data_IF_475220473546
#
_entry.id   IF_475220473546
#
_cell.length_a   1.000
_cell.length_b   1.000
_cell.length_c   1.000
_cell.angle_alpha   90.00
_cell.angle_beta   90.00
_cell.angle_gamma   90.00
#
_symmetry.space_group_name_H-M   'P 1'
#
loop_
_entity.id
_entity.type
_entity.pdbx_description
1 polymer ?
#
# COMPACT_ATOMS: atom_id res chain seq x y z
N UNK A 1 -2.81 9.39 0.42
CA UNK A 1 -2.59 9.19 1.79
C UNK A 1 -3.40 8.51 2.26
N UNK A 2 -3.65 7.37 1.92
CA UNK A 2 -4.13 6.15 2.30
C UNK A 2 -4.25 5.91 3.75
N UNK A 3 -2.97 5.90 4.30
CA UNK A 3 -3.04 6.05 5.76
C UNK A 3 -3.98 6.85 6.62
N UNK A 4 -3.84 8.38 6.17
CA UNK A 4 -3.78 9.04 7.01
C UNK A 4 -5.43 9.00 6.78
N UNK A 5 -6.13 8.94 5.42
CA UNK A 5 -7.92 8.56 5.08
C UNK A 5 -8.35 7.32 6.10
N UNK A 6 -7.71 6.35 6.05
CA UNK A 6 -7.82 5.26 7.03
C UNK A 6 -8.35 5.57 8.67
N UNK A 7 -7.12 6.47 9.08
CA UNK A 7 -6.77 6.95 10.18
C UNK A 7 -8.15 7.82 10.31
N UNK A 8 -8.39 9.67 9.57
CA UNK A 8 -9.32 10.49 10.05
C UNK A 8 -10.33 9.59 9.85
N UNK A 9 -10.75 8.29 9.16
CA UNK A 9 -11.96 7.84 8.71
C UNK A 9 -12.66 7.08 9.89
N UNK A 10 -11.41 6.83 10.79
CA UNK A 10 -11.63 6.11 11.99
C UNK A 10 -11.80 7.02 13.55
N UNK A 11 -11.29 8.10 13.46
CA UNK A 11 -11.84 9.04 14.15
C UNK A 11 -12.90 9.60 13.76
N UNK A 12 -13.58 9.87 12.68
CA UNK A 12 -14.87 10.30 12.40
C UNK A 12 -16.06 9.49 12.88
N UNK A 13 -15.34 8.28 12.81
CA UNK A 13 -16.61 7.07 13.31
C UNK A 13 -16.88 7.07 14.84
N UNK A 14 -15.43 7.42 15.28
CA UNK A 14 -15.61 7.42 17.13
C UNK A 14 -16.81 8.77 17.25
N UNK A 15 -17.06 9.72 16.52
CA UNK A 15 -17.37 10.58 16.30
C UNK A 15 -19.15 10.39 16.04
N UNK A 16 -19.46 9.35 15.80
CA UNK A 16 -20.60 8.91 15.30
C UNK A 16 -21.01 9.30 14.28
N UNK A 17 -20.00 10.24 13.31
CA UNK A 17 -20.36 10.60 12.27
C UNK A 17 -20.35 9.54 10.76
N UNK A 18 -19.43 8.31 11.44
CA UNK A 18 -19.41 7.40 10.77
C UNK A 18 -20.09 6.10 11.35
N UNK A 19 -20.50 4.87 11.03
CA UNK A 19 -20.75 3.28 11.20
C UNK A 19 -19.41 2.81 11.34
N UNK A 20 -18.78 2.36 12.25
CA UNK A 20 -17.40 1.96 11.85
C UNK A 20 -17.19 0.36 11.40
N UNK A 21 -18.58 -0.12 11.43
CA UNK A 21 -18.91 -1.38 10.82
C UNK A 21 -18.54 -1.46 9.41
N UNK A 22 -19.10 -0.50 8.69
CA UNK A 22 -19.40 -0.62 7.59
C UNK A 22 -18.64 0.41 7.07
N UNK A 23 -17.87 1.33 7.38
CA UNK A 23 -16.34 1.88 7.01
C UNK A 23 -15.30 0.69 6.69
N UNK A 24 -15.17 -0.15 7.65
CA UNK A 24 -14.53 -1.02 7.67
C UNK A 24 -14.57 -2.08 6.81
N UNK A 25 -15.79 -2.46 6.44
CA UNK A 25 -15.98 -3.40 4.83
C UNK A 25 -15.75 -2.78 4.51
N UNK A 26 -16.32 -1.46 3.71
CA UNK A 26 -15.72 -1.10 1.98
C UNK A 26 -14.38 -0.64 2.26
N UNK A 27 -13.74 -0.29 3.53
CA UNK A 27 -12.35 0.61 2.51
C UNK A 27 -11.77 -0.93 2.97
N UNK A 28 -11.89 -2.32 3.28
CA UNK A 28 -11.39 -2.87 3.22
C UNK A 28 -11.57 -4.18 1.88
N UNK A 29 -12.78 -3.67 1.74
CA UNK A 29 -13.17 -4.11 -0.10
C UNK A 29 -12.77 -3.29 -1.26
N UNK A 30 -12.52 -2.03 -0.81
CA UNK A 30 -11.97 -1.21 -1.66
C UNK A 30 -10.14 -1.59 -1.94
N UNK A 31 -9.57 -1.55 -0.65
CA UNK A 31 -8.27 -1.97 -0.91
C UNK A 31 -8.13 -2.94 -2.09
N UNK A 32 -8.97 -4.68 -1.61
CA UNK A 32 -8.48 -5.78 -2.26
C UNK A 32 -8.83 -5.75 -3.98
N UNK A 33 -10.34 -4.65 -3.71
CA UNK A 33 -10.39 -4.49 -5.33
C UNK A 33 -9.15 -4.15 -6.25
N UNK A 34 -8.99 -2.99 -5.66
CA UNK A 34 -7.75 -1.75 -5.94
C UNK A 34 -6.70 -2.53 -6.14
N UNK A 35 -6.15 -3.62 -5.66
CA UNK A 35 -4.64 -4.20 -5.94
C UNK A 35 -4.97 -5.64 -6.86
N UNK A 36 -6.55 -5.62 -6.74
CA UNK A 36 -6.99 -6.95 -7.87
C UNK A 36 -6.55 -6.12 -9.39
N UNK A 37 -6.93 -4.87 -9.76
CA UNK A 37 -6.92 -4.25 -10.65
C UNK A 37 -4.89 -3.83 -10.90
N UNK A 38 -4.64 -3.87 -10.00
CA UNK A 38 -3.12 -3.64 -10.54
C UNK A 38 -1.87 -4.48 -10.87
N UNK A 39 -2.78 -6.12 -9.91
CA UNK A 39 -2.53 -7.48 -9.83
C UNK A 39 -2.78 -7.31 -11.66
N UNK A 40 -4.11 -7.87 -12.00
CA UNK A 40 -4.36 -7.75 -13.20
C UNK A 40 -3.50 -7.31 -14.77
N UNK A 41 -3.44 -5.58 -14.36
CA UNK A 41 -2.63 -4.69 -15.07
C UNK A 41 -1.32 -5.16 -15.30
N UNK A 42 -0.99 -5.75 -14.59
CA UNK A 42 0.48 -6.07 -14.06
C UNK A 42 0.80 -7.04 -15.06
N UNK A 43 -0.26 -8.38 -14.82
CA UNK A 43 -0.10 -9.95 -15.02
C UNK A 43 -0.16 -9.58 -17.13
N UNK A 44 -1.33 -8.58 -17.13
CA UNK A 44 -1.80 -8.43 -18.93
C UNK A 44 -0.79 -7.39 -19.52
N UNK A 45 -0.07 -6.68 -18.95
CA UNK A 45 0.41 -5.42 -19.95
C UNK A 45 2.02 -5.90 -19.26
N UNK A 46 2.49 -5.96 -18.38
CA UNK A 46 4.05 -6.02 -18.01
C UNK A 46 4.58 -7.57 -19.03
N UNK A 47 3.94 -8.32 -19.47
CA UNK A 47 4.67 -9.38 -21.09
C UNK A 47 4.77 -8.65 -22.03
N UNK A 48 3.96 -7.50 -22.49
CA UNK A 48 3.84 -6.58 -23.28
C UNK A 48 5.08 -5.54 -23.67
N UNK A 49 5.02 -4.89 -22.53
CA UNK A 49 5.41 -3.93 -21.52
C UNK A 49 7.34 -4.85 -22.21
N UNK A 50 7.76 -6.03 -21.55
CA UNK A 50 8.79 -6.23 -21.28
C UNK A 50 9.32 -6.56 -22.75
N UNK A 51 8.26 -6.96 -24.01
CA UNK A 51 8.86 -7.06 -25.56
C UNK A 51 9.35 -5.84 -26.17
N UNK A 52 8.99 -5.09 -25.71
CA UNK A 52 9.45 -3.61 -26.48
C UNK A 52 10.42 -3.32 -25.47
N UNK A 53 11.88 -3.40 -26.57
CA UNK A 53 12.99 -4.07 -25.87
C UNK A 53 13.90 -2.99 -26.07
N UNK A 54 13.77 -1.87 -25.62
CA UNK A 54 15.04 -0.74 -25.44
C UNK A 54 14.21 0.41 -24.16
N UNK A 55 13.67 0.12 -22.90
CA UNK A 55 14.09 0.79 -22.45
C UNK A 55 14.63 0.56 -20.78
N UNK A 56 14.99 1.39 -20.64
CA UNK A 56 15.81 1.49 -19.19
C UNK A 56 14.51 0.36 -18.06
N UNK A 57 13.39 1.25 -18.04
CA UNK A 57 12.34 0.42 -16.90
C UNK A 57 12.29 -0.97 -17.51
N UNK A 58 11.78 -1.14 -18.80
CA UNK A 58 11.31 -2.22 -18.99
C UNK A 58 12.38 -3.51 -19.51
N UNK A 59 13.50 -3.46 -19.16
CA UNK A 59 14.09 -4.78 -19.32
C UNK A 59 13.44 -6.18 -18.82
N UNK A 60 14.10 -7.14 -19.77
CA UNK A 60 13.83 -8.71 -19.47
C UNK A 60 14.45 -8.82 -18.00
N UNK A 61 15.87 -8.64 -17.55
CA UNK A 61 16.10 -8.69 -16.10
C UNK A 61 15.35 -7.91 -15.30
N UNK A 62 14.30 -7.12 -15.74
CA UNK A 62 13.84 -6.82 -14.36
C UNK A 62 12.31 -7.48 -14.42
N UNK A 63 11.69 -8.06 -15.10
CA UNK A 63 10.99 -9.01 -15.22
C UNK A 63 11.49 -10.56 -14.08
N UNK A 64 12.64 -11.07 -14.48
CA UNK A 64 13.11 -11.94 -13.84
C UNK A 64 13.54 -12.06 -12.52
N UNK A 65 13.92 -10.47 -12.00
CA UNK A 65 14.14 -10.21 -10.76
C UNK A 65 12.68 -10.18 -9.81
N UNK A 66 11.88 -9.82 -10.49
CA UNK A 66 10.77 -9.45 -9.87
C UNK A 66 10.28 -11.13 -9.29
N UNK A 67 10.43 -12.12 -10.66
CA UNK A 67 10.33 -13.43 -10.63
C UNK A 67 10.77 -13.99 -9.55
N UNK A 68 11.77 -13.49 -9.09
CA UNK A 68 13.40 -14.57 -8.36
C UNK A 68 13.10 -13.74 -6.75
N UNK A 69 12.42 -12.50 -7.00
CA UNK A 69 12.11 -11.47 -5.64
C UNK A 69 11.06 -12.59 -5.11
N UNK A 70 9.68 -13.10 -6.01
CA UNK A 70 8.85 -13.32 -5.02
C UNK A 70 8.79 -14.98 -4.65
N UNK A 71 9.93 -15.87 -5.26
CA UNK A 71 10.31 -17.08 -5.17
C UNK A 71 10.99 -16.60 -4.10
N UNK A 72 12.04 -16.07 -3.73
CA UNK A 72 12.89 -15.56 -2.51
C UNK A 72 12.30 -15.49 -1.40
N UNK A 73 11.54 -14.35 -1.15
CA UNK A 73 10.45 -13.32 -0.14
C UNK A 73 9.42 -14.03 0.09
N UNK A 74 8.69 -15.14 -1.20
CA UNK A 74 7.28 -15.19 -0.45
C UNK A 74 6.36 -14.39 -0.68
N UNK A 75 4.80 -14.89 -0.53
CA UNK A 75 3.94 -13.89 -0.88
C UNK A 75 3.61 -13.42 0.41
N UNK A 76 4.16 -13.46 1.11
CA UNK A 76 4.05 -12.42 2.49
C UNK A 76 4.75 -11.14 2.21
N UNK A 77 5.38 -10.98 1.32
CA UNK A 77 5.73 -9.51 0.65
C UNK A 77 4.73 -9.16 0.36
N UNK A 78 3.28 -9.09 -0.07
CA UNK A 78 1.75 -8.88 -0.42
C UNK A 78 1.95 -7.80 0.93
N UNK A 79 1.36 -8.67 2.08
CA UNK A 79 0.77 -7.91 3.25
C UNK A 79 2.13 -7.09 3.82
N UNK A 80 3.38 -7.33 3.85
CA UNK A 80 3.80 -6.52 4.32
C UNK A 80 4.61 -5.23 3.57
N UNK A 81 4.28 -5.38 2.37
CA UNK A 81 4.51 -3.74 1.12
C UNK A 81 3.11 -2.90 1.42
N UNK A 82 2.13 -3.15 2.14
CA UNK A 82 1.05 -2.46 2.21
C UNK A 82 1.24 -1.92 3.49
N UNK A 83 2.61 -1.84 4.31
CA UNK A 83 3.07 -0.86 5.37
C UNK A 83 4.15 0.37 5.38
N UNK A 84 4.46 -0.55 3.57
CA UNK A 84 4.98 0.78 3.18
C UNK A 84 4.67 1.46 1.79
N UNK A 85 4.05 3.04 2.27
CA UNK A 85 3.65 3.63 1.45
C UNK A 85 3.46 3.56 -0.64
N UNK A 86 4.67 3.34 -1.26
CA UNK A 86 5.39 3.62 -2.18
C UNK A 86 5.09 2.16 -2.35
N UNK A 87 5.78 1.12 -2.07
CA UNK A 87 5.97 -0.02 -2.19
C UNK A 87 4.62 -0.50 -2.41
N UNK A 88 3.37 -0.01 -1.51
CA UNK A 88 2.23 -0.89 -1.64
C UNK A 88 1.27 -0.47 -3.13
N UNK A 89 1.93 0.08 -3.37
CA UNK A 89 1.09 0.88 -4.82
C UNK A 89 1.31 -0.17 -6.26
N UNK A 90 3.04 -0.44 -6.50
CA UNK A 90 3.36 -1.48 -6.96
C UNK A 90 3.57 -2.68 -6.92
N UNK A 91 3.77 -2.92 -5.53
CA UNK A 91 3.57 -4.64 -5.24
C UNK A 91 2.62 -5.37 -6.18
N UNK A 92 1.37 -4.73 -5.57
CA UNK A 92 0.26 -6.10 -6.80
C UNK A 92 0.78 -5.91 -8.06
N UNK A 93 0.93 -5.02 -8.78
CA UNK A 93 1.51 -4.57 -10.09
C UNK A 93 2.79 -5.62 -10.59
N UNK A 94 3.63 -5.54 -9.64
CA UNK A 94 4.90 -6.32 -9.49
C UNK A 94 4.66 -7.89 -9.64
N UNK A 95 3.80 -8.30 -8.35
CA UNK A 95 3.31 -9.99 -8.49
C UNK A 95 2.45 -10.05 -9.91
N UNK A 96 2.11 -9.40 -10.43
CA UNK A 96 1.29 -10.04 -11.62
C UNK A 96 1.82 -10.12 -12.64
N UNK A 97 3.21 -8.68 -12.59
CA UNK A 97 4.65 -8.92 -13.26
C UNK A 97 5.33 -10.34 -13.49
N UNK A 98 5.22 -10.67 -12.08
CA UNK A 98 6.40 -11.97 -11.82
C UNK A 98 5.40 -12.99 -11.63
N UNK A 99 4.17 -13.28 -12.17
CA UNK A 99 3.63 -14.12 -12.18
C UNK A 99 3.37 -14.90 -11.17
N UNK A 100 3.06 -14.30 -9.76
CA UNK A 100 2.58 -15.11 -8.88
C UNK A 100 1.00 -15.79 -8.68
N UNK A 101 0.94 -16.99 -8.25
CA UNK A 101 -0.53 -17.45 -8.44
C UNK A 101 -1.65 -16.61 -8.14
N UNK A 102 -2.40 -16.53 -9.39
CA UNK A 102 -3.39 -15.54 -8.50
C UNK A 102 -4.19 -15.64 -7.03
N UNK A 103 -4.33 -17.07 -6.93
CA UNK A 103 -4.89 -17.88 -6.11
C UNK A 103 -4.25 -17.48 -4.57
N UNK A 104 -2.74 -17.61 -4.71
CA UNK A 104 -2.01 -16.95 -3.72
C UNK A 104 -1.68 -15.60 -3.38
N UNK A 105 -1.91 -14.44 -4.52
CA UNK A 105 -1.82 -12.96 -4.35
C UNK A 105 -3.23 -13.13 -3.75
N UNK A 106 -4.49 -13.28 -3.95
CA UNK A 106 -5.71 -12.85 -3.61
C UNK A 106 -5.78 -13.22 -1.87
N UNK A 107 -4.89 -14.78 -2.07
CA UNK A 107 -4.96 -14.56 0.20
C UNK A 107 -4.55 -13.88 0.84
N UNK A 108 -3.55 -13.48 0.51
CA UNK A 108 -2.39 -12.65 0.96
C UNK A 108 -3.03 -10.68 0.74
N UNK A 109 -3.40 -10.68 -0.39
CA UNK A 109 -4.33 -9.75 -0.59
C UNK A 109 -5.24 -9.34 0.27
N UNK A 110 -5.87 -10.50 0.55
CA UNK A 110 -7.33 -9.95 1.37
C UNK A 110 -6.77 -9.84 2.65
N UNK A 111 -5.89 -10.79 3.13
CA UNK A 111 -5.23 -10.86 4.52
C UNK A 111 -4.35 -9.71 4.74
N UNK A 112 -3.45 -9.00 3.81
CA UNK A 112 -3.00 -7.89 4.05
C UNK A 112 -3.91 -6.60 4.12
N UNK A 113 -4.88 -6.35 3.24
CA UNK A 113 -6.04 -5.60 3.32
C UNK A 113 -6.61 -5.43 4.05
N UNK A 114 -7.17 -6.70 5.23
CA UNK A 114 -7.81 -6.33 6.55
C UNK A 114 -7.18 -6.54 7.29
N UNK A 115 -5.88 -6.69 7.53
CA UNK A 115 -4.95 -6.46 8.67
C UNK A 115 -4.21 -4.75 8.32
N UNK A 116 -4.04 -4.16 7.32
CA UNK A 116 -4.03 -2.93 6.88
C UNK A 116 -4.90 -2.14 7.52
N UNK A 117 -6.40 -2.00 6.68
CA UNK A 117 -7.62 -1.41 7.16
C UNK A 117 -7.76 -1.21 8.44
N UNK A 118 -8.13 -2.42 9.40
CA UNK A 118 -8.21 -2.32 10.87
C UNK A 118 -7.43 -1.94 11.47
N UNK A 119 -6.02 -2.35 11.36
CA UNK A 119 -5.00 -1.63 12.24
C UNK A 119 -4.82 -0.02 12.33
N UNK A 120 -5.09 0.74 11.00
CA UNK A 120 -5.23 2.37 10.67
C UNK A 120 -6.19 2.66 11.04
N UNK A 121 -7.75 2.37 10.98
CA UNK A 121 -8.91 2.76 11.30
C UNK A 121 -9.23 2.43 12.74
N UNK A 122 -9.39 1.26 13.40
CA UNK A 122 -9.79 1.28 15.07
C UNK A 122 -8.27 1.92 15.64
N UNK A 123 -6.78 2.21 15.11
CA UNK A 123 -5.64 3.08 15.82
C UNK A 123 -6.98 4.79 15.72
N UNK A 124 -7.18 5.06 14.56
CA UNK A 124 -7.94 6.38 14.68
C UNK A 124 -9.23 6.36 15.70
N UNK A 125 -9.74 5.11 15.31
CA UNK A 125 -11.10 5.28 15.95
C UNK A 125 -10.71 5.35 18.01
N UNK A 126 -9.59 4.47 18.35
CA UNK A 126 -9.43 4.31 19.99
C UNK A 126 -8.34 5.35 19.99
N UNK A 127 -7.55 5.92 19.42
CA UNK A 127 -6.97 7.44 19.80
C UNK A 127 -7.80 8.56 20.39
N UNK A 128 -9.05 8.33 19.31
CA UNK A 128 -9.73 10.08 19.32
C UNK A 128 -10.34 9.45 20.71
N UNK A 129 -10.74 8.32 21.42
CA UNK A 129 -11.08 8.31 22.44
C UNK A 129 -10.50 8.33 23.65
N UNK A 130 -8.92 8.11 23.76
CA UNK A 130 -8.21 8.35 24.83
C UNK A 130 -7.31 9.93 25.19
N UNK A 131 -7.26 10.54 23.99
CA UNK A 131 -6.62 11.92 23.79
C UNK A 131 -7.43 13.21 24.29
N UNK A 132 -8.01 13.36 25.48
CA UNK A 132 -8.66 14.76 25.51
C UNK A 132 -8.74 15.66 24.46
N UNK A 133 -9.49 16.61 23.98
CA UNK A 133 -9.64 17.45 23.29
C UNK A 133 -8.59 17.31 21.84
N UNK A 134 -8.55 15.82 21.51
CA UNK A 134 -8.45 15.64 19.62
C UNK A 134 -8.27 16.43 18.69
N UNK A 135 -9.90 16.55 18.89
CA UNK A 135 -10.96 17.52 18.16
C UNK A 135 -10.01 18.91 17.89
N UNK A 136 -9.43 19.24 18.90
CA UNK A 136 -7.96 20.90 18.38
C UNK A 136 -6.89 20.44 17.93
N UNK A 137 -6.54 19.16 17.70
CA UNK A 137 -4.92 18.58 17.39
C UNK A 137 -5.70 18.14 16.27
N UNK A 138 -6.93 17.42 15.61
CA UNK A 138 -7.18 16.67 14.23
C UNK A 138 -6.06 17.06 13.12
N UNK A 139 -6.18 18.73 12.85
CA UNK A 139 -5.19 18.95 11.89
C UNK A 139 -3.96 18.61 11.71
N UNK A 140 -2.85 19.10 13.24
CA UNK A 140 -1.34 18.88 13.50
C UNK A 140 -1.58 16.90 13.46
N UNK A 141 -2.31 16.36 14.00
CA UNK A 141 -1.79 14.99 13.70
C UNK A 141 -2.40 13.88 12.45
N UNK A 142 -3.07 14.73 11.48
CA UNK A 142 -3.04 14.51 9.90
C UNK A 142 -1.97 15.23 9.23
N UNK A 143 -1.27 16.16 9.70
CA UNK A 143 0.22 16.28 9.02
C UNK A 143 1.31 15.84 9.48
N UNK A 144 1.28 15.47 10.65
CA UNK A 144 2.11 14.15 11.38
C UNK A 144 2.02 12.99 10.63
N UNK A 145 0.92 12.47 10.38
CA UNK A 145 1.17 11.44 9.64
C UNK A 145 1.45 11.34 8.32
N UNK A 146 0.52 12.52 7.43
CA UNK A 146 1.31 12.85 6.40
C UNK A 146 2.57 12.78 6.16
N UNK A 147 3.19 13.57 6.95
CA UNK A 147 4.41 13.93 6.88
C UNK A 147 5.49 12.42 6.74
N UNK A 148 4.87 11.85 7.76
CA UNK A 148 5.95 10.64 8.35
C UNK A 148 5.59 9.76 7.10
N UNK A 149 4.66 9.63 6.51
CA UNK A 149 4.61 8.75 5.35
C UNK A 149 4.81 9.36 4.32
N UNK A 150 5.49 10.88 4.06
CA UNK A 150 6.36 11.21 2.67
C UNK A 150 7.53 11.14 2.95
N UNK A 151 8.18 11.27 4.31
CA UNK A 151 9.55 10.91 4.77
C UNK A 151 10.69 9.99 4.06
N UNK A 152 9.58 8.68 3.84
CA UNK A 152 10.37 7.70 3.29
C UNK A 152 10.47 7.51 1.71
N UNK A 153 10.00 8.16 1.22
CA UNK A 153 10.02 8.35 -0.21
C UNK A 153 11.00 9.48 -0.53
N UNK A 154 10.74 10.47 -0.11
CA UNK A 154 11.77 11.47 0.05
C UNK A 154 12.96 11.41 -0.03
N UNK A 155 13.20 10.58 1.22
CA UNK A 155 14.51 9.98 1.40
C UNK A 155 15.72 9.47 0.81
N UNK A 156 14.23 8.12 -0.16
CA UNK A 156 14.97 7.24 -1.08
C UNK A 156 15.28 8.25 -2.45
N UNK A 157 14.45 9.00 -2.48
CA UNK A 157 14.79 9.19 -4.08
C UNK A 157 15.82 10.98 -3.83
N UNK A 158 16.30 11.31 -2.72
CA UNK A 158 17.44 12.24 -2.35
C UNK A 158 18.63 11.56 -2.53
N UNK A 159 18.33 10.40 -1.71
CA UNK A 159 19.94 9.07 -1.87
C UNK A 159 20.07 8.93 -3.34
N UNK A 160 19.05 8.20 -3.90
CA UNK A 160 19.47 7.87 -5.37
C UNK A 160 19.71 9.03 -6.36
N UNK A 161 19.26 9.93 -6.02
CA UNK A 161 19.99 11.22 -6.51
C UNK A 161 21.35 11.82 -6.12
N UNK A 162 22.08 11.49 -4.97
CA UNK A 162 23.27 11.57 -4.44
C UNK A 162 24.32 10.46 -5.12
N UNK A 163 23.26 9.32 -5.06
CA UNK A 163 24.71 8.24 -5.55
C UNK A 163 24.70 8.17 -6.91
N UNK A 164 24.28 8.84 -7.71
CA UNK A 164 24.40 9.10 -9.14
C UNK A 164 25.29 9.96 -9.76
N UNK A 165 25.75 10.83 -8.73
CA UNK A 165 26.49 12.09 -8.69
C UNK A 165 27.77 11.30 -8.61
N UNK A 166 28.41 10.16 -8.23
CA UNK A 166 29.60 9.91 -7.70
C UNK A 166 29.35 8.90 -8.87
#
# INVERSE_FOLDING_TARGET
>A
PGDSLLFTAGFLASQNYLNIYWLIIILMLAAIIGDNFGYLFGKKVGPKLFKKTNSLLFHKDNLLRAEKFYEKYGPMTIIIARFIPVVRTFAPIVAGIGKMKYKTFLLYNIAGGALWTLSLTLAGFYLSRIIPDVEKHLELIIAIIIIISIIPPIYHLVKEKLTKKV
#
